data_IF_855421140520
#
_entry.id   IF_855421140520
#
_cell.length_a   1.000
_cell.length_b   1.000
_cell.length_c   1.000
_cell.angle_alpha   90.00
_cell.angle_beta   90.00
_cell.angle_gamma   90.00
#
_symmetry.space_group_name_H-M   'P 1'
#
loop_
_entity.id
_entity.type
_entity.pdbx_description
1 polymer ?
#
# COMPACT_ATOMS: atom_id res chain seq x y z
N UNK A 1 8.22 -46.41 -31.56
CA UNK A 1 7.15 -45.90 -31.47
C UNK A 1 7.24 -44.68 -31.10
N UNK A 2 7.46 -43.67 -31.15
CA UNK A 2 7.35 -42.56 -30.66
C UNK A 2 5.81 -41.99 -30.60
N UNK A 3 5.37 -41.54 -29.70
CA UNK A 3 4.42 -41.28 -29.02
C UNK A 3 4.57 -39.42 -29.19
N UNK A 4 3.94 -38.84 -30.20
CA UNK A 4 4.14 -37.28 -30.24
C UNK A 4 2.74 -37.06 -29.69
N UNK A 5 3.47 -36.49 -28.49
CA UNK A 5 2.21 -35.73 -27.45
C UNK A 5 1.86 -34.11 -28.31
N UNK A 6 0.38 -34.82 -28.35
CA UNK A 6 -0.18 -33.27 -28.92
C UNK A 6 -0.55 -32.56 -27.88
N UNK A 7 0.34 -31.62 -27.90
CA UNK A 7 0.25 -30.23 -26.36
C UNK A 7 -1.15 -30.12 -27.18
N UNK A 8 -2.81 -29.53 -26.81
CA UNK A 8 -4.06 -29.34 -27.41
C UNK A 8 -3.64 -28.08 -26.97
N UNK A 9 -3.14 -27.18 -27.91
CA UNK A 9 -3.32 -25.51 -27.48
C UNK A 9 -4.49 -24.91 -27.60
N UNK A 10 -5.18 -25.11 -26.77
CA UNK A 10 -6.67 -24.63 -26.95
C UNK A 10 -6.75 -23.78 -25.02
N UNK A 11 -5.76 -22.80 -25.37
CA UNK A 11 -5.22 -22.17 -24.72
C UNK A 11 -6.56 -21.23 -23.35
N UNK A 12 -7.45 -21.59 -23.67
CA UNK A 12 -9.03 -20.97 -23.42
C UNK A 12 -9.21 -19.19 -22.94
N UNK A 13 -8.16 -18.74 -23.71
CA UNK A 13 -7.35 -17.42 -23.78
C UNK A 13 -8.07 -16.83 -25.09
N UNK A 14 -8.55 -15.27 -25.09
CA UNK A 14 -8.93 -14.61 -25.87
C UNK A 14 -7.53 -14.26 -26.34
N UNK A 15 -7.15 -13.59 -28.18
CA UNK A 15 -6.58 -13.36 -28.95
C UNK A 15 -5.85 -11.97 -28.01
N UNK A 16 -6.80 -11.04 -27.62
CA UNK A 16 -6.84 -9.61 -27.03
C UNK A 16 -5.77 -10.02 -25.39
N UNK A 17 -6.43 -10.99 -25.29
CA UNK A 17 -5.66 -11.28 -23.85
C UNK A 17 -4.27 -11.40 -23.94
N UNK A 18 -4.10 -12.55 -24.90
CA UNK A 18 -2.83 -12.85 -25.43
C UNK A 18 -1.66 -11.83 -26.04
N UNK A 19 -2.37 -10.75 -26.48
CA UNK A 19 -1.57 -9.64 -26.99
C UNK A 19 -1.03 -8.66 -25.87
N UNK A 20 -2.30 -8.41 -24.86
CA UNK A 20 -2.18 -7.70 -23.68
C UNK A 20 -0.73 -8.30 -22.39
N UNK A 21 -1.29 -9.51 -22.48
CA UNK A 21 -0.30 -10.17 -21.78
C UNK A 21 1.46 -10.21 -22.27
N UNK A 22 1.31 -10.74 -23.56
CA UNK A 22 2.64 -10.33 -24.30
C UNK A 22 3.56 -8.99 -24.30
N UNK A 23 2.74 -8.07 -24.63
CA UNK A 23 3.12 -6.55 -24.39
C UNK A 23 2.98 -6.08 -22.77
N UNK A 24 2.45 -6.57 -21.99
CA UNK A 24 3.00 -6.17 -20.69
C UNK A 24 4.24 -6.63 -20.42
N UNK A 25 4.71 -8.20 -20.22
CA UNK A 25 5.76 -9.15 -20.04
C UNK A 25 6.87 -7.92 -20.94
N UNK A 26 7.01 -7.57 -22.77
CA UNK A 26 7.62 -7.16 -22.95
C UNK A 26 8.15 -5.82 -22.83
N UNK A 27 7.26 -5.00 -22.09
CA UNK A 27 7.68 -3.60 -21.29
C UNK A 27 8.38 -3.87 -20.01
N UNK A 28 7.95 -5.04 -18.99
CA UNK A 28 9.13 -5.42 -18.13
C UNK A 28 10.33 -5.63 -18.51
N UNK A 29 10.71 -6.33 -19.69
CA UNK A 29 11.76 -6.66 -20.26
C UNK A 29 12.84 -5.33 -20.55
N UNK A 30 11.41 -4.30 -21.05
CA UNK A 30 12.29 -3.24 -21.62
C UNK A 30 12.50 -2.40 -20.25
N UNK A 31 12.27 -2.66 -19.60
CA UNK A 31 12.40 -1.21 -18.14
C UNK A 31 13.75 -2.00 -17.34
N UNK A 32 13.55 -3.62 -16.85
CA UNK A 32 14.98 -4.13 -16.42
C UNK A 32 15.67 -4.58 -16.66
N UNK A 33 15.47 -4.67 -18.14
CA UNK A 33 16.75 -5.76 -19.27
C UNK A 33 16.36 -7.25 -19.51
N UNK A 34 16.81 -7.21 -20.16
CA UNK A 34 16.92 -8.94 -20.20
C UNK A 34 17.53 -9.58 -19.57
N UNK A 35 19.00 -9.31 -18.81
CA UNK A 35 19.06 -9.97 -18.08
C UNK A 35 18.64 -10.15 -16.98
N UNK A 36 17.75 -9.29 -16.16
CA UNK A 36 16.91 -9.46 -15.05
C UNK A 36 15.59 -10.38 -15.26
N UNK A 37 15.13 -10.15 -16.12
CA UNK A 37 14.15 -11.23 -16.95
C UNK A 37 14.58 -12.77 -17.25
N UNK A 38 15.93 -12.85 -17.94
CA UNK A 38 15.91 -13.91 -17.76
C UNK A 38 16.28 -15.05 -16.31
N UNK A 39 16.82 -14.01 -15.32
CA UNK A 39 17.02 -14.67 -14.26
C UNK A 39 15.71 -15.09 -13.35
N UNK A 40 14.47 -14.33 -13.51
CA UNK A 40 13.62 -14.84 -12.80
C UNK A 40 12.95 -15.63 -13.58
N UNK A 41 12.44 -15.88 -14.86
CA UNK A 41 11.81 -16.42 -15.76
C UNK A 41 12.25 -17.44 -16.47
N UNK A 42 13.46 -17.89 -15.90
CA UNK A 42 14.11 -19.01 -16.68
C UNK A 42 14.95 -18.18 -18.28
N UNK A 43 15.48 -19.24 -18.84
CA UNK A 43 16.07 -19.08 -20.22
C UNK A 43 15.72 -19.70 -21.53
N UNK A 44 14.36 -20.54 -21.25
CA UNK A 44 13.90 -21.43 -22.03
C UNK A 44 12.44 -20.68 -22.38
N UNK A 45 12.27 -20.23 -23.64
CA UNK A 45 10.56 -20.08 -23.79
C UNK A 45 9.55 -20.91 -23.26
N UNK A 46 9.61 -22.04 -22.99
CA UNK A 46 8.79 -22.76 -22.50
C UNK A 46 8.00 -21.92 -20.48
N UNK A 47 9.37 -21.56 -20.16
CA UNK A 47 9.16 -21.20 -18.91
C UNK A 47 8.26 -19.50 -18.83
N UNK A 48 8.41 -19.23 -19.68
CA UNK A 48 8.01 -18.06 -20.45
C UNK A 48 6.97 -17.76 -20.46
N UNK A 49 6.73 -18.67 -21.34
CA UNK A 49 5.14 -19.20 -21.97
C UNK A 49 3.98 -19.66 -20.74
N UNK A 50 4.37 -20.20 -20.13
CA UNK A 50 4.11 -20.75 -18.47
C UNK A 50 3.63 -19.52 -17.74
N UNK A 51 4.35 -18.60 -17.58
CA UNK A 51 4.61 -17.51 -16.96
C UNK A 51 3.68 -16.70 -17.28
N UNK A 52 3.54 -16.17 -18.76
CA UNK A 52 2.55 -15.75 -19.62
C UNK A 52 1.37 -15.89 -19.05
N UNK A 53 0.79 -17.56 -19.38
CA UNK A 53 -0.46 -18.07 -19.13
C UNK A 53 -1.12 -18.08 -17.92
N UNK A 54 -0.10 -18.10 -16.98
CA UNK A 54 -0.74 -17.94 -15.33
C UNK A 54 -1.18 -16.43 -15.50
N UNK A 55 -0.64 -15.16 -15.32
CA UNK A 55 -1.13 -14.56 -15.86
C UNK A 55 -2.01 -13.77 -16.70
N UNK A 56 -2.14 -14.19 -17.70
CA UNK A 56 -2.91 -13.90 -18.91
C UNK A 56 -4.38 -13.75 -18.44
N UNK A 57 -5.02 -14.24 -17.16
CA UNK A 57 -6.82 -13.39 -16.70
C UNK A 57 -6.21 -12.82 -15.92
N UNK A 58 -5.57 -12.40 -15.20
CA UNK A 58 -5.25 -11.33 -14.78
C UNK A 58 -4.94 -9.60 -15.42
N UNK A 59 -3.83 -10.02 -16.13
CA UNK A 59 -3.53 -9.07 -17.02
C UNK A 59 -4.84 -8.63 -18.05
N UNK A 60 -5.21 -9.68 -19.07
CA UNK A 60 -5.94 -9.66 -19.65
C UNK A 60 -7.21 -8.88 -19.18
N UNK A 61 -7.31 -8.70 -17.99
CA UNK A 61 -8.80 -8.12 -17.22
C UNK A 61 -8.41 -6.43 -17.41
N UNK A 62 -6.96 -5.96 -17.60
CA UNK A 62 -6.04 -4.74 -16.89
C UNK A 62 -6.84 -3.88 -18.48
N UNK A 63 -7.34 -2.61 -18.26
CA UNK A 63 -7.51 -2.04 -19.62
C UNK A 63 -6.29 -1.37 -20.17
N UNK A 64 -5.98 -0.47 -20.90
CA UNK A 64 -4.86 0.23 -21.68
C UNK A 64 -4.43 1.16 -20.73
N UNK A 65 -5.32 1.71 -20.10
CA UNK A 65 -5.14 3.29 -19.43
C UNK A 65 -4.21 2.60 -17.93
N UNK A 66 -4.98 1.80 -17.62
CA UNK A 66 -4.50 1.17 -15.86
C UNK A 66 -3.24 0.35 -16.55
N UNK A 67 -2.56 -0.13 -17.59
CA UNK A 67 -1.33 -0.54 -17.83
C UNK A 67 -0.47 0.63 -17.56
N UNK A 68 -0.90 1.34 -18.90
CA UNK A 68 0.46 2.87 -18.51
C UNK A 68 0.11 3.14 -17.02
N UNK A 69 -0.49 3.55 -16.75
CA UNK A 69 -0.74 4.13 -15.19
C UNK A 69 0.49 3.38 -14.15
N UNK A 70 0.59 1.83 -14.32
CA UNK A 70 0.84 0.72 -13.66
C UNK A 70 2.70 0.99 -14.23
N UNK A 71 2.79 1.37 -15.32
CA UNK A 71 4.07 1.38 -15.86
C UNK A 71 4.68 2.88 -15.75
N UNK A 72 3.95 3.94 -15.52
CA UNK A 72 4.07 5.09 -15.35
C UNK A 72 4.56 4.87 -13.55
N UNK A 73 3.52 4.54 -12.64
CA UNK A 73 3.79 4.02 -11.23
C UNK A 73 5.23 3.46 -10.81
N UNK A 74 5.35 2.21 -11.71
CA UNK A 74 6.57 1.37 -11.57
C UNK A 74 8.10 2.15 -12.08
N UNK A 75 8.13 3.10 -12.99
CA UNK A 75 9.39 3.66 -13.54
C UNK A 75 9.96 4.39 -12.24
N UNK A 76 8.41 5.27 -11.43
CA UNK A 76 8.64 6.14 -10.52
C UNK A 76 9.08 5.71 -9.48
N UNK A 77 8.90 4.42 -8.90
CA UNK A 77 9.24 3.79 -7.67
C UNK A 77 10.51 3.34 -8.11
N UNK A 78 11.06 2.96 -9.36
CA UNK A 78 12.57 2.26 -9.92
C UNK A 78 13.53 3.76 -9.63
N UNK A 79 12.68 5.20 -9.98
CA UNK A 79 13.73 6.06 -9.81
C UNK A 79 14.01 6.49 -8.80
N UNK A 80 12.56 6.54 -7.48
CA UNK A 80 13.24 6.26 -6.32
C UNK A 80 13.54 5.89 -5.47
N UNK A 81 14.28 4.55 -6.31
CA UNK A 81 15.20 3.24 -5.67
C UNK A 81 14.65 2.48 -4.99
N UNK A 82 13.49 2.56 -4.64
CA UNK A 82 12.20 1.57 -3.89
C UNK A 82 13.07 0.26 -3.92
N UNK A 83 13.32 -0.42 -2.59
CA UNK A 83 14.13 -2.18 -3.01
C UNK A 83 13.40 -2.81 -2.93
N UNK A 84 11.61 -2.65 -3.11
CA UNK A 84 10.63 -3.87 -3.31
C UNK A 84 10.89 -4.07 -4.75
N UNK A 85 10.87 -2.90 -5.67
CA UNK A 85 10.72 -3.00 -6.99
C UNK A 85 12.10 -2.82 -7.80
N UNK A 86 12.94 -3.64 -7.25
CA UNK A 86 14.20 -3.72 -7.68
C UNK A 86 14.18 -4.89 -8.60
N UNK A 87 13.28 -5.81 -8.45
CA UNK A 87 13.20 -7.28 -9.63
C UNK A 87 11.87 -7.11 -10.09
N UNK A 88 11.94 -7.55 -11.13
CA UNK A 88 10.34 -7.37 -12.02
C UNK A 88 9.80 -8.59 -11.22
N UNK A 89 8.64 -8.42 -9.43
CA UNK A 89 7.59 -8.84 -9.61
C UNK A 89 6.24 -9.06 -9.88
N UNK A 90 6.10 -9.55 -11.00
CA UNK A 90 4.56 -9.69 -11.39
C UNK A 90 3.31 -9.17 -10.51
N UNK A 91 3.04 -9.55 -9.59
CA UNK A 91 1.72 -9.18 -8.48
C UNK A 91 2.20 -8.13 -8.49
N UNK A 92 3.26 -7.37 -7.63
CA UNK A 92 3.58 -6.19 -6.90
C UNK A 92 3.72 -5.04 -8.52
N UNK A 93 4.08 -5.54 -9.30
CA UNK A 93 3.99 -4.97 -10.73
C UNK A 93 2.19 -4.18 -10.80
N UNK A 94 1.61 -5.37 -10.77
CA UNK A 94 -0.31 -5.33 -11.18
C UNK A 94 -0.79 -4.18 -10.03
N UNK A 95 -0.41 -4.55 -8.54
CA UNK A 95 -0.69 -4.06 -7.53
C UNK A 95 -0.57 -2.70 -7.66
N UNK A 96 0.43 -2.30 -8.31
CA UNK A 96 0.37 -0.71 -8.72
C UNK A 96 -0.63 0.23 -9.24
N UNK A 97 -1.64 -0.58 -10.11
CA UNK A 97 -2.91 -0.04 -10.69
C UNK A 97 -4.07 0.28 -9.64
N UNK A 98 -3.83 -0.01 -8.61
CA UNK A 98 -4.37 0.29 -7.25
C UNK A 98 -3.96 1.62 -6.56
N UNK A 99 -5.03 2.98 -6.68
CA UNK A 99 -4.91 3.84 -6.08
C UNK A 99 -4.06 3.28 -4.72
N UNK A 100 -2.86 4.05 -4.00
CA UNK A 100 -2.76 4.47 -2.91
C UNK A 100 -3.88 4.41 -2.02
N UNK A 101 -4.55 3.34 -0.96
CA UNK A 101 -5.37 3.67 -0.09
C UNK A 101 -4.77 4.96 0.39
N UNK A 102 -5.09 6.13 -0.04
CA UNK A 102 -5.09 7.36 1.02
C UNK A 102 -6.00 6.85 2.10
N UNK A 103 -6.03 7.31 3.17
CA UNK A 103 -6.26 6.99 4.35
C UNK A 103 -6.82 8.01 4.26
N UNK A 104 -8.34 8.40 3.91
CA UNK A 104 -8.78 10.03 3.52
C UNK A 104 -8.95 10.20 4.63
N UNK A 105 -8.42 11.56 4.94
CA UNK A 105 -8.35 12.68 6.28
C UNK A 105 -9.43 12.75 6.91
N UNK A 106 -10.94 11.97 6.71
CA UNK A 106 -11.89 11.63 6.93
C UNK A 106 -11.97 10.11 7.55
N UNK A 107 -11.05 9.28 7.66
CA UNK A 107 -11.21 7.96 8.34
C UNK A 107 -11.76 8.66 9.83
N UNK A 108 -13.02 7.83 10.04
CA UNK A 108 -13.87 8.36 11.60
C UNK A 108 -12.81 7.37 12.68
N UNK A 109 -12.06 8.14 12.88
CA UNK A 109 -11.26 7.47 14.30
C UNK A 109 -12.40 6.47 15.42
N UNK A 110 -12.23 5.40 15.40
CA UNK A 110 -12.77 4.02 16.38
C UNK A 110 -13.12 5.09 17.58
N UNK A 111 -14.38 4.98 17.53
CA UNK A 111 -14.62 5.71 18.84
C UNK A 111 -14.33 5.39 20.17
N UNK A 112 -13.23 6.29 21.34
CA UNK A 112 -12.01 5.47 22.37
C UNK A 112 -13.36 4.70 22.84
N UNK A 113 -12.44 3.89 23.59
CA UNK A 113 -13.02 2.72 24.22
C UNK A 113 -14.00 4.02 25.90
N UNK A 114 -14.36 3.71 26.74
CA UNK A 114 -15.21 4.49 27.32
C UNK A 114 -14.32 4.39 28.31
N UNK A 115 -14.38 5.87 29.22
CA UNK A 115 -13.09 6.20 29.89
C UNK A 115 -13.08 5.48 31.16
N UNK A 116 -11.88 4.98 31.60
CA UNK A 116 -11.92 4.33 33.01
C UNK A 116 -12.42 4.97 34.27
N UNK A 117 -12.97 4.46 34.60
CA UNK A 117 -13.39 5.41 36.24
C UNK A 117 -12.39 6.45 37.21
N UNK A 118 -11.35 5.68 37.42
CA UNK A 118 -10.20 6.30 37.84
C UNK A 118 -9.88 7.74 37.42
N UNK A 119 -10.24 7.72 35.92
CA UNK A 119 -9.95 9.01 35.34
C UNK A 119 -11.11 10.14 35.27
N UNK A 120 -12.05 9.51 35.31
CA UNK A 120 -13.09 10.22 35.70
C UNK A 120 -13.26 11.00 36.90
N UNK A 121 -13.05 10.31 38.14
CA UNK A 121 -12.82 10.93 39.34
C UNK A 121 -11.80 11.85 39.58
N UNK A 122 -10.71 11.05 38.86
CA UNK A 122 -9.48 12.56 39.27
C UNK A 122 -10.08 13.80 38.74
N UNK A 123 -10.77 13.76 37.03
CA UNK A 123 -11.32 15.01 36.73
C UNK A 123 -12.21 15.60 37.52
N UNK A 124 -12.93 14.67 38.28
CA UNK A 124 -14.10 15.39 39.39
C UNK A 124 -13.24 16.22 40.44
N UNK A 125 -12.18 15.47 40.98
CA UNK A 125 -11.78 15.85 42.27
C UNK A 125 -10.65 17.32 41.50
N UNK A 126 -10.04 17.52 40.26
CA UNK A 126 -9.03 18.52 39.81
C UNK A 126 -10.18 19.87 39.70
N UNK A 127 -11.58 19.34 39.04
CA UNK A 127 -12.49 19.89 39.00
C UNK A 127 -13.21 20.90 40.35
N UNK A 128 -13.43 20.35 41.27
CA UNK A 128 -13.80 20.69 42.63
C UNK A 128 -12.70 21.45 42.79
N UNK A 129 -11.20 20.92 42.99
CA UNK A 129 -10.28 22.04 43.56
C UNK A 129 -10.11 22.98 42.87
N UNK A 130 -10.16 23.06 41.81
CA UNK A 130 -10.29 24.39 40.93
C UNK A 130 -11.41 25.54 41.08
N UNK A 131 -12.84 24.87 41.26
CA UNK A 131 -13.65 25.74 41.52
C UNK A 131 -13.41 26.46 42.90
N UNK A 132 -12.83 25.38 43.96
CA UNK A 132 -12.38 25.62 45.62
C UNK A 132 -11.55 27.37 45.97
N UNK A 133 -10.36 27.14 44.65
CA UNK A 133 -9.68 27.70 44.74
C UNK A 133 -10.19 29.20 44.46
N UNK A 134 -10.74 29.12 42.86
CA UNK A 134 -11.63 29.88 42.11
C UNK A 134 -12.40 31.28 43.17
N UNK A 135 -13.18 30.41 43.88
CA UNK A 135 -13.97 30.08 45.06
C UNK A 135 -13.13 31.36 46.18
N UNK A 136 -12.22 31.03 46.47
CA UNK A 136 -11.39 31.51 47.34
C UNK A 136 -10.37 32.66 47.23
N UNK A 137 -10.03 32.77 45.59
CA UNK A 137 -9.78 33.58 45.44
C UNK A 137 -11.18 35.03 45.32
N UNK A 138 -11.97 34.95 44.70
CA UNK A 138 -13.32 35.77 45.05
C UNK A 138 -13.56 36.20 45.92
N UNK A 139 -13.54 35.54 47.62
CA UNK A 139 -13.58 35.80 48.46
C UNK A 139 -12.22 36.41 49.17
N UNK A 140 -11.26 36.82 48.41
CA UNK A 140 -10.19 37.22 48.92
C UNK A 140 -9.05 36.78 49.93
N UNK A 141 -9.27 35.63 50.12
CA UNK A 141 -8.99 34.82 51.10
C UNK A 141 -7.43 33.92 50.25
N UNK A 142 -7.51 33.62 49.33
CA UNK A 142 -6.52 33.07 48.39
C UNK A 142 -5.97 34.28 47.35
N UNK A 143 -4.62 34.83 47.66
CA UNK A 143 -3.81 35.32 46.92
C UNK A 143 -3.16 34.73 45.54
N UNK A 144 -3.05 34.42 44.42
CA UNK A 144 -2.02 33.96 43.80
C UNK A 144 -0.53 34.06 43.85
N UNK A 145 0.38 32.82 44.24
CA UNK A 145 1.66 32.48 44.77
C UNK A 145 2.40 33.34 43.28
N UNK A 146 2.19 34.56 44.16
CA UNK A 146 3.73 35.20 43.67
C UNK A 146 5.13 34.27 44.14
N UNK A 147 6.01 34.15 42.61
CA UNK A 147 6.93 33.50 42.70
C UNK A 147 8.01 33.93 43.64
N UNK A 148 7.98 33.81 44.61
CA UNK A 148 8.58 34.17 45.83
C UNK A 148 10.54 33.40 45.39
N UNK A 149 10.69 34.29 44.27
CA UNK A 149 12.63 34.01 44.11
C UNK A 149 13.30 35.51 45.30
N UNK A 150 13.75 34.75 46.06
CA UNK A 150 14.98 35.74 46.67
C UNK A 150 14.23 36.61 48.03
N UNK A 151 14.51 35.75 49.19
CA UNK A 151 15.66 35.83 50.12
C UNK A 151 16.05 34.99 51.12
#
# INVERSE_FOLDING_TARGET
>A
MNTRGETSDDSGFTDEQIEKTTAFFARIVTIYGRSRAKTLWGDSADQFRLMRREWAGVIGSISLDQAEVIFARLKDRLATGDPEYKWPDVPKIIGLAKSPQTNPAHKEFAKALPEPEWRKEQRRQVGLLASQTAMAVMRGKASFIEDRRGQ
#
